data_IF_097681045943
#
_entry.id   IF_097681045943
#
_cell.length_a   1.000
_cell.length_b   1.000
_cell.length_c   1.000
_cell.angle_alpha   90.00
_cell.angle_beta   90.00
_cell.angle_gamma   90.00
#
_symmetry.space_group_name_H-M   'P 1'
#
loop_
_entity.id
_entity.type
_entity.pdbx_description
1 polymer ?
#
# COMPACT_ATOMS: atom_id res chain seq x y z
N UNK A 1 -5.64 24.35 -10.34
CA UNK A 1 -5.34 23.47 -8.77
C UNK A 1 -6.77 24.16 -7.93
N UNK A 2 -7.17 23.04 -6.82
CA UNK A 2 -8.54 23.29 -6.04
C UNK A 2 -7.56 24.29 -4.87
N UNK A 3 -7.89 24.99 -4.45
CA UNK A 3 -7.71 26.26 -3.42
C UNK A 3 -7.35 25.27 -2.01
N UNK A 4 -7.87 24.07 -1.67
CA UNK A 4 -7.31 23.24 -0.41
C UNK A 4 -7.08 22.05 -1.42
N UNK A 5 -6.15 21.54 -0.55
CA UNK A 5 -6.05 19.64 -0.85
C UNK A 5 -7.18 18.78 -0.40
N UNK A 6 -7.34 17.88 -1.11
CA UNK A 6 -8.33 16.98 -1.31
C UNK A 6 -7.84 15.59 -1.09
N UNK A 7 -7.58 14.72 -0.31
CA UNK A 7 -6.73 13.38 0.16
C UNK A 7 -7.43 12.53 -0.63
N UNK A 8 -9.12 12.82 -0.71
CA UNK A 8 -9.49 11.42 -1.36
C UNK A 8 -9.46 11.52 -2.56
N UNK A 9 -9.62 12.79 -3.31
CA UNK A 9 -9.35 13.00 -4.94
C UNK A 9 -7.51 12.17 -5.17
N UNK A 10 -6.61 12.61 -4.52
CA UNK A 10 -5.65 12.32 -4.28
C UNK A 10 -5.28 10.51 -4.35
N UNK A 11 -5.86 10.07 -2.93
CA UNK A 11 -5.99 8.65 -2.80
C UNK A 11 -6.15 7.92 -3.74
N UNK A 12 -7.53 8.40 -4.86
CA UNK A 12 -8.19 7.46 -5.66
C UNK A 12 -7.27 7.35 -7.21
N UNK A 13 -6.73 8.28 -7.32
CA UNK A 13 -6.02 8.96 -8.40
C UNK A 13 -4.91 7.54 -8.30
N UNK A 14 -4.13 7.74 -7.51
CA UNK A 14 -2.59 7.36 -7.02
C UNK A 14 -2.77 5.62 -6.99
N UNK A 15 -3.43 5.55 -6.13
CA UNK A 15 -4.32 4.21 -6.11
C UNK A 15 -4.44 3.56 -7.23
N UNK A 16 -5.11 4.37 -8.23
CA UNK A 16 -5.11 3.67 -9.73
C UNK A 16 -3.76 3.41 -10.42
N UNK A 17 -3.68 4.69 -10.63
CA UNK A 17 -2.11 4.60 -11.21
C UNK A 17 -1.04 3.86 -10.96
N UNK A 18 -1.02 3.26 -9.66
CA UNK A 18 -0.53 2.07 -9.18
C UNK A 18 -0.79 0.78 -9.19
N UNK A 19 -2.18 0.59 -9.73
CA UNK A 19 -2.78 -0.99 -10.01
C UNK A 19 -2.50 -0.97 -11.37
N UNK A 20 -2.51 -0.20 -12.39
CA UNK A 20 -2.32 -0.28 -14.04
C UNK A 20 -1.09 -0.25 -14.14
N UNK A 21 0.12 0.11 -13.29
CA UNK A 21 1.43 -0.15 -13.34
C UNK A 21 2.04 -1.66 -13.03
N UNK A 22 1.15 -2.21 -12.26
CA UNK A 22 1.23 -3.02 -11.47
C UNK A 22 2.35 -3.05 -10.01
N UNK A 23 2.46 -2.10 -9.80
CA UNK A 23 3.02 -1.58 -9.10
C UNK A 23 3.78 -2.14 -7.96
N UNK A 24 3.33 -2.91 -7.58
CA UNK A 24 3.03 -3.79 -6.15
C UNK A 24 3.52 -5.16 -6.52
N UNK A 25 3.69 -5.45 -7.32
CA UNK A 25 4.04 -7.01 -8.09
C UNK A 25 5.42 -7.13 -8.57
N UNK A 26 6.21 -7.88 -7.91
CA UNK A 26 7.70 -8.41 -7.64
C UNK A 26 8.17 -9.45 -8.40
N UNK A 27 9.16 -9.20 -9.41
CA UNK A 27 9.65 -10.42 -10.18
C UNK A 27 11.14 -10.84 -9.72
N UNK A 28 11.38 -11.94 -9.82
CA UNK A 28 12.79 -12.93 -8.87
C UNK A 28 14.18 -11.99 -10.08
N UNK A 29 14.83 -11.09 -9.59
CA UNK A 29 15.70 -11.12 -10.50
C UNK A 29 17.16 -10.87 -9.80
N UNK A 30 18.12 -12.04 -10.39
CA UNK A 30 19.05 -12.50 -10.00
C UNK A 30 20.41 -11.05 -10.00
N UNK A 31 20.38 -10.05 -10.52
CA UNK A 31 20.95 -9.24 -10.61
C UNK A 31 20.67 -7.71 -9.91
N UNK A 32 19.43 -8.08 -8.89
CA UNK A 32 19.28 -7.07 -8.03
C UNK A 32 19.12 -7.49 -6.34
N UNK A 33 19.48 -6.44 -5.29
CA UNK A 33 19.08 -7.19 -3.78
C UNK A 33 18.22 -7.65 -3.46
N UNK A 34 17.57 -8.66 -3.12
CA UNK A 34 16.28 -9.15 -2.47
C UNK A 34 15.92 -8.59 -1.19
N UNK A 35 15.04 -7.56 -1.18
CA UNK A 35 14.33 -7.59 0.09
C UNK A 35 12.99 -8.07 0.23
N UNK A 36 12.74 -8.12 1.46
CA UNK A 36 11.22 -8.40 1.89
C UNK A 36 10.89 -8.52 3.27
N UNK A 37 9.53 -7.71 3.20
CA UNK A 37 8.77 -7.62 4.34
C UNK A 37 7.51 -8.16 3.90
N UNK A 38 7.03 -8.74 5.58
CA UNK A 38 6.17 -9.82 5.95
C UNK A 38 5.10 -8.89 6.85
N UNK A 39 4.11 -8.77 6.41
CA UNK A 39 2.77 -8.17 7.15
C UNK A 39 2.12 -9.05 7.83
N UNK A 40 2.07 -9.65 9.08
CA UNK A 40 1.04 -10.57 9.62
C UNK A 40 -0.18 -10.88 9.32
N UNK A 41 -0.46 -11.71 8.58
CA UNK A 41 -2.03 -11.71 8.09
C UNK A 41 -3.09 -11.37 9.06
N UNK A 42 -3.83 -10.67 9.49
CA UNK A 42 -5.07 -10.11 10.31
C UNK A 42 -6.00 -10.92 10.65
N UNK A 43 -5.75 -11.50 12.08
CA UNK A 43 -7.12 -12.42 12.72
C UNK A 43 -8.71 -12.02 12.25
N UNK A 44 -9.33 -12.70 11.18
CA UNK A 44 -10.58 -12.39 10.84
C UNK A 44 -11.55 -12.36 11.77
N UNK A 45 -11.52 -11.52 12.58
CA UNK A 45 -12.59 -11.61 14.21
C UNK A 45 -13.55 -9.68 14.03
N UNK A 46 -13.12 -9.27 13.04
CA UNK A 46 -14.23 -8.05 12.78
C UNK A 46 -13.47 -6.61 11.94
N UNK A 47 -13.72 -5.61 12.36
CA UNK A 47 -12.99 -4.32 11.25
C UNK A 47 -11.74 -3.95 11.55
N UNK A 48 -10.82 -3.44 10.98
CA UNK A 48 -9.83 -3.12 10.79
C UNK A 48 -10.11 -1.95 12.03
N UNK A 49 -8.71 -2.22 13.73
CA UNK A 49 -8.28 -0.55 14.09
C UNK A 49 -7.71 -0.33 13.89
N UNK A 50 -6.97 1.18 14.39
CA UNK A 50 -5.68 1.97 14.15
C UNK A 50 -4.32 0.89 14.52
N UNK A 51 -4.52 0.08 15.28
CA UNK A 51 -3.07 -0.96 15.32
C UNK A 51 -2.77 -1.89 13.94
N UNK A 52 -3.69 -1.92 13.29
CA UNK A 52 -3.58 -2.68 11.87
C UNK A 52 -2.97 -1.42 11.06
N UNK A 53 -3.28 0.16 11.23
CA UNK A 53 -2.59 0.76 10.61
C UNK A 53 -1.25 1.19 10.37
N UNK A 54 -1.09 0.86 12.14
CA UNK A 54 0.32 1.99 12.42
C UNK A 54 0.91 0.23 12.27
N UNK A 55 1.04 -0.84 12.26
CA UNK A 55 2.00 -2.11 12.13
C UNK A 55 2.47 -2.30 10.32
N UNK A 56 1.30 -1.88 9.43
CA UNK A 56 1.38 -1.98 7.66
C UNK A 56 1.59 -0.67 7.63
N UNK A 57 2.00 0.39 8.41
CA UNK A 57 3.03 1.60 7.89
C UNK A 57 4.47 2.10 8.50
N UNK A 58 4.69 1.02 9.40
CA UNK A 58 6.06 0.64 10.18
C UNK A 58 6.93 -0.18 9.31
#
# INVERSE_FOLDING_TARGET
MAARYSPAEVEERLMGEWLERSAFHAEVDDGRPTYSIVIPPPNVTGSLHMGHALNSTI
#
